data_IF_027182087825
#
_entry.id   IF_027182087825
#
_cell.length_a   1.000
_cell.length_b   1.000
_cell.length_c   1.000
_cell.angle_alpha   90.00
_cell.angle_beta   90.00
_cell.angle_gamma   90.00
#
_symmetry.space_group_name_H-M   'P 1'
#
loop_
_entity.id
_entity.type
_entity.pdbx_description
1 polymer ?
#
# COMPACT_ATOMS: atom_id res chain seq x y z
N UNK A 1 38.03 21.36 26.14
CA UNK A 1 37.46 19.74 26.27
C UNK A 1 36.21 20.33 26.63
N UNK A 2 35.14 20.42 25.38
CA UNK A 2 33.71 20.31 25.65
C UNK A 2 33.29 19.16 25.22
N UNK A 3 32.77 18.57 25.59
CA UNK A 3 31.68 17.59 25.01
C UNK A 3 30.84 18.02 24.54
N UNK A 4 30.90 17.47 22.90
CA UNK A 4 29.19 17.99 22.42
C UNK A 4 28.90 16.61 22.18
N UNK A 5 27.62 16.84 22.88
CA UNK A 5 26.67 15.32 23.15
C UNK A 5 26.12 15.21 22.01
N UNK A 6 25.78 13.85 21.34
CA UNK A 6 25.28 13.36 20.30
C UNK A 6 23.87 13.97 20.09
N UNK A 7 23.15 13.93 18.86
CA UNK A 7 21.96 14.40 18.99
C UNK A 7 21.20 13.86 18.90
N UNK A 8 20.01 13.70 19.69
CA UNK A 8 19.46 12.79 20.05
C UNK A 8 18.55 11.84 19.18
N UNK A 9 18.40 10.83 20.60
CA UNK A 9 17.30 9.40 19.75
C UNK A 9 15.80 9.97 19.23
N UNK A 10 15.65 9.91 18.43
CA UNK A 10 14.29 9.92 18.05
C UNK A 10 13.23 9.48 19.32
N UNK A 11 12.09 10.59 19.49
CA UNK A 11 11.25 9.92 20.61
C UNK A 11 10.27 9.45 20.41
N UNK A 12 10.12 8.01 20.52
CA UNK A 12 8.94 7.07 20.78
C UNK A 12 7.73 7.84 20.92
N UNK A 13 7.22 8.14 19.96
CA UNK A 13 5.58 8.36 19.95
C UNK A 13 4.55 7.93 20.60
N UNK A 14 4.51 8.21 22.10
CA UNK A 14 3.37 7.51 22.58
C UNK A 14 2.28 8.17 22.45
N UNK A 15 1.38 7.89 21.88
CA UNK A 15 -0.03 8.17 21.93
C UNK A 15 -1.07 6.97 21.86
N UNK A 16 -1.90 7.20 22.96
CA UNK A 16 -3.01 5.94 22.98
C UNK A 16 -4.12 5.98 21.73
N UNK A 17 -4.35 4.74 21.11
CA UNK A 17 -5.08 4.97 20.33
C UNK A 17 -6.43 4.53 20.65
N UNK A 18 -7.54 5.44 19.80
CA UNK A 18 -8.86 4.34 19.59
C UNK A 18 -8.61 3.47 18.76
N UNK A 19 -8.91 2.16 19.38
CA UNK A 19 -8.89 0.86 18.53
C UNK A 19 -10.45 0.78 17.85
N UNK A 20 -10.23 1.29 16.46
CA UNK A 20 -11.15 -0.21 15.68
C UNK A 20 -10.46 -1.30 15.72
N UNK A 21 -11.19 -1.94 16.24
CA UNK A 21 -11.06 -3.58 16.50
C UNK A 21 -11.28 -3.92 15.48
N UNK A 22 -10.33 -4.45 14.54
CA UNK A 22 -10.48 -5.34 13.46
C UNK A 22 -10.22 -6.97 14.37
N UNK A 23 -11.70 -7.48 14.19
CA UNK A 23 -12.43 -8.87 14.55
C UNK A 23 -10.85 -9.69 13.98
N UNK A 24 -10.42 -10.26 15.24
CA UNK A 24 -9.42 -11.16 15.59
C UNK A 24 -8.70 -12.05 14.36
N UNK A 25 -7.82 -11.06 13.77
CA UNK A 25 -6.44 -11.51 13.46
C UNK A 25 -5.46 -10.47 12.82
N UNK A 26 -4.69 -10.39 13.57
CA UNK A 26 -3.23 -9.68 12.99
C UNK A 26 -3.00 -8.77 12.47
N UNK A 27 -3.31 -8.94 10.95
CA UNK A 27 -3.17 -8.38 9.36
C UNK A 27 -4.17 -8.03 8.98
N UNK A 28 -5.03 -6.83 8.59
CA UNK A 28 -5.66 -6.97 7.35
C UNK A 28 -4.81 -7.25 5.59
N UNK A 29 -5.09 -8.28 4.95
CA UNK A 29 -4.78 -8.83 3.70
C UNK A 29 -4.58 -7.98 2.68
N UNK A 30 -3.28 -7.93 2.01
CA UNK A 30 -2.82 -7.51 1.26
C UNK A 30 -3.06 -7.83 -0.46
N UNK A 31 -4.35 -7.93 -0.78
CA UNK A 31 -4.45 -8.69 -2.25
C UNK A 31 -4.20 -7.96 -3.01
N UNK A 32 -3.68 -7.93 -4.38
CA UNK A 32 -3.91 -6.94 -5.30
C UNK A 32 -5.16 -6.58 -5.79
N UNK A 33 -5.65 -5.09 -5.98
CA UNK A 33 -6.52 -4.18 -6.33
C UNK A 33 -6.74 -5.01 -7.84
N UNK A 34 -7.76 -5.01 -7.74
CA UNK A 34 -8.28 -5.70 -9.24
C UNK A 34 -9.92 -4.84 -8.92
N UNK A 35 -10.03 -4.34 -10.35
CA UNK A 35 -11.28 -3.45 -10.93
C UNK A 35 -12.55 -5.09 -10.98
N UNK A 36 -13.71 -5.07 -10.52
CA UNK A 36 -14.48 -5.77 -10.70
C UNK A 36 -16.22 -5.27 -10.70
N UNK A 37 -16.79 -6.51 -10.88
CA UNK A 37 -18.40 -6.29 -10.51
C UNK A 37 -18.85 -5.56 -9.19
N UNK A 38 -17.85 -5.49 -8.53
CA UNK A 38 -18.39 -4.93 -6.81
C UNK A 38 -17.29 -4.20 -6.31
N UNK A 39 -15.96 -4.32 -7.06
CA UNK A 39 -15.16 -3.03 -6.79
C UNK A 39 -14.74 -1.92 -8.27
N UNK A 40 -14.58 -1.13 -7.48
CA UNK A 40 -14.06 0.32 -8.92
C UNK A 40 -12.73 0.32 -8.17
N UNK A 41 -11.55 0.89 -9.77
CA UNK A 41 -10.54 1.17 -9.18
C UNK A 41 -10.31 2.41 -9.78
N UNK A 42 -10.21 3.62 -8.86
CA UNK A 42 -9.53 4.75 -9.50
C UNK A 42 -7.62 4.94 -9.26
N UNK A 43 -7.04 5.43 -10.21
CA UNK A 43 -5.53 5.46 -10.47
C UNK A 43 -5.49 7.42 -9.99
N UNK A 44 -4.40 7.31 -9.11
CA UNK A 44 -4.25 8.62 -8.56
C UNK A 44 -2.87 9.40 -9.49
N UNK A 45 -2.25 7.96 -10.65
CA UNK A 45 -0.86 8.00 -11.26
C UNK A 45 -1.09 9.64 -12.05
N UNK A 46 0.24 10.34 -11.99
CA UNK A 46 0.14 11.23 -13.20
C UNK A 46 1.24 12.25 -12.71
N UNK A 47 1.38 13.65 -12.98
CA UNK A 47 1.85 14.91 -12.26
C UNK A 47 1.06 14.73 -10.72
N UNK A 48 2.26 14.67 -9.63
CA UNK A 48 1.85 15.29 -8.41
C UNK A 48 2.92 16.80 -8.00
N UNK A 49 2.54 17.91 -7.48
CA UNK A 49 3.21 18.71 -6.85
C UNK A 49 4.04 18.56 -5.83
N UNK A 50 5.41 18.66 -5.44
CA UNK A 50 6.82 17.82 -5.19
C UNK A 50 7.56 19.21 -4.84
N UNK A 51 8.20 19.28 -3.39
CA UNK A 51 9.10 19.82 -3.02
C UNK A 51 10.09 19.21 -1.82
N UNK A 52 11.02 19.11 -2.19
CA UNK A 52 12.12 18.37 -1.39
C UNK A 52 11.76 19.78 0.02
N UNK A 53 12.49 18.66 1.50
CA UNK A 53 12.85 20.29 2.86
C UNK A 53 14.29 20.42 2.73
N UNK A 54 14.52 21.68 1.79
CA UNK A 54 15.91 21.79 2.18
C UNK A 54 16.30 22.75 3.26
N UNK A 55 15.51 23.26 4.63
CA UNK A 55 15.81 23.41 5.51
C UNK A 55 17.18 22.54 6.46
N UNK A 56 17.54 22.97 7.01
CA UNK A 56 18.99 22.69 7.99
C UNK A 56 18.05 21.23 8.74
N UNK A 57 17.09 21.06 10.25
CA UNK A 57 17.22 20.21 10.50
C UNK A 57 16.44 19.21 9.23
N UNK A 58 15.87 19.45 8.09
CA UNK A 58 15.51 18.50 7.55
C UNK A 58 13.55 18.52 7.75
N UNK A 59 13.18 19.24 8.77
CA UNK A 59 11.89 18.83 9.26
C UNK A 59 10.74 20.49 9.43
N UNK A 60 11.05 21.35 8.23
CA UNK A 60 10.56 22.00 8.15
C UNK A 60 8.81 22.02 7.99
N UNK A 61 8.58 20.95 7.03
CA UNK A 61 7.44 20.56 6.71
C UNK A 61 6.52 20.13 7.84
N UNK A 62 7.16 19.75 9.00
CA UNK A 62 6.45 19.31 9.67
C UNK A 62 6.17 20.19 10.97
N UNK A 63 7.19 21.07 11.02
CA UNK A 63 6.90 22.06 12.14
C UNK A 63 5.67 23.41 11.52
N UNK A 64 5.88 23.47 9.95
CA UNK A 64 4.66 24.60 9.40
C UNK A 64 4.50 24.18 8.99
N UNK A 65 3.75 22.43 9.25
CA UNK A 65 2.42 21.74 8.82
C UNK A 65 2.10 21.76 7.22
N UNK A 66 2.86 21.72 6.37
CA UNK A 66 3.07 21.41 4.82
C UNK A 66 1.72 20.91 4.57
N UNK A 67 1.55 19.80 5.17
CA UNK A 67 -0.02 19.21 4.50
C UNK A 67 -1.46 19.59 5.33
N UNK A 68 -1.46 20.60 6.05
CA UNK A 68 -2.61 21.53 6.42
C UNK A 68 -2.90 21.90 5.13
N UNK A 69 -2.86 22.15 4.35
CA UNK A 69 -3.42 22.53 2.82
C UNK A 69 -2.52 22.39 1.41
N UNK A 70 -2.72 22.53 0.70
CA UNK A 70 -2.19 22.32 -0.53
C UNK A 70 -0.61 21.96 -0.89
N UNK A 71 -0.02 21.92 -1.20
CA UNK A 71 1.47 21.99 -1.37
C UNK A 71 1.84 23.44 -1.14
N UNK A 72 1.14 23.71 -2.78
CA UNK A 72 1.74 25.15 -3.55
C UNK A 72 1.36 26.59 -2.21
N UNK A 73 0.26 26.03 -1.79
CA UNK A 73 -0.12 27.56 -0.61
C UNK A 73 1.17 27.23 0.62
N UNK A 74 1.88 26.39 0.63
CA UNK A 74 3.29 26.82 1.96
C UNK A 74 4.31 26.56 0.84
N UNK A 75 4.57 27.24 0.02
CA UNK A 75 6.16 27.63 -1.03
C UNK A 75 5.74 27.02 -2.01
N UNK A 76 7.12 27.15 -3.12
CA UNK A 76 7.27 27.02 -4.20
C UNK A 76 7.38 25.40 -4.22
N UNK A 77 6.66 24.84 -5.39
CA UNK A 77 6.70 23.43 -5.95
C UNK A 77 7.02 22.82 -7.48
N UNK A 78 7.83 21.87 -7.68
CA UNK A 78 7.68 21.59 -9.20
C UNK A 78 6.93 20.44 -9.35
N UNK A 79 6.39 19.95 -10.52
CA UNK A 79 5.34 19.21 -10.87
C UNK A 79 6.74 17.72 -10.87
N UNK A 80 6.26 16.67 -10.35
CA UNK A 80 6.79 14.78 -10.15
C UNK A 80 6.19 14.45 -10.83
N UNK A 81 6.30 13.45 -11.26
CA UNK A 81 5.86 11.87 -12.29
C UNK A 81 5.44 10.95 -10.59
N UNK A 82 4.26 10.36 -10.89
CA UNK A 82 4.17 9.26 -10.04
C UNK A 82 3.98 8.35 -11.00
N UNK A 83 4.03 6.79 -11.12
CA UNK A 83 5.06 6.35 -10.42
C UNK A 83 6.58 6.96 -11.41
N UNK A 84 6.98 7.15 -9.94
CA UNK A 84 8.77 7.70 -10.09
C UNK A 84 9.69 7.68 -9.26
N UNK A 85 11.11 7.40 -9.10
CA UNK A 85 11.76 8.08 -8.53
C UNK A 85 12.37 9.19 -8.69
N UNK A 86 12.43 10.37 -7.86
CA UNK A 86 12.57 12.06 -8.35
C UNK A 86 13.94 12.28 -8.31
N UNK A 87 14.98 10.87 -8.12
CA UNK A 87 16.31 11.46 -7.97
C UNK A 87 16.73 12.41 -9.45
N UNK A 88 16.45 11.60 -10.57
CA UNK A 88 16.79 11.56 -12.05
C UNK A 88 15.88 12.41 -13.05
N UNK A 89 14.97 12.79 -12.34
CA UNK A 89 13.87 13.59 -13.26
C UNK A 89 14.08 14.69 -13.46
N UNK A 90 14.98 15.21 -12.73
CA UNK A 90 15.53 17.14 -12.75
C UNK A 90 17.06 17.08 -13.51
N UNK A 91 17.43 18.14 -13.71
CA UNK A 91 18.82 18.24 -13.93
C UNK A 91 19.20 19.09 -12.41
N UNK A 92 18.60 19.06 -11.51
CA UNK A 92 19.20 19.53 -9.80
C UNK A 92 20.13 18.36 -9.03
N UNK A 93 21.26 18.00 -9.03
CA UNK A 93 22.34 17.59 -8.31
C UNK A 93 21.90 18.11 -7.23
N UNK A 94 21.56 18.80 -6.01
CA UNK A 94 21.19 18.76 -5.11
C UNK A 94 19.91 18.15 -4.55
N UNK A 95 19.17 18.00 -5.59
CA UNK A 95 17.56 17.27 -5.52
C UNK A 95 18.09 15.68 -6.26
N UNK A 96 19.22 15.15 -6.85
CA UNK A 96 19.58 13.75 -7.01
C UNK A 96 20.40 13.10 -6.07
N UNK A 97 20.64 13.97 -4.95
CA UNK A 97 21.74 13.51 -4.31
C UNK A 97 20.95 13.85 -2.70
N UNK A 98 19.57 14.49 -2.69
CA UNK A 98 19.49 14.62 -1.76
C UNK A 98 19.02 13.50 -0.37
N UNK A 99 18.92 13.99 0.81
CA UNK A 99 18.79 13.38 2.10
C UNK A 99 17.69 13.92 3.39
N UNK A 100 16.60 13.29 3.15
CA UNK A 100 15.45 13.77 4.12
C UNK A 100 14.21 13.43 3.63
N UNK A 101 13.70 14.53 4.41
CA UNK A 101 11.88 14.63 3.68
C UNK A 101 11.23 15.28 2.11
N UNK A 102 10.76 14.52 1.25
CA UNK A 102 9.88 15.12 0.55
C UNK A 102 8.85 15.08 0.28
N UNK A 103 8.15 15.87 0.06
CA UNK A 103 6.78 16.19 -0.11
C UNK A 103 6.16 16.37 -1.35
N UNK A 104 5.34 15.09 -1.33
CA UNK A 104 4.11 15.17 -2.73
C UNK A 104 2.85 15.14 -2.28
N UNK A 105 2.05 16.23 -3.46
CA UNK A 105 0.47 16.67 -2.88
C UNK A 105 0.06 16.48 -4.44
N UNK A 106 -1.49 16.19 -4.35
CA UNK A 106 -2.49 16.04 -5.44
C UNK A 106 -4.01 16.26 -4.80
N UNK A 107 -4.42 16.97 -6.12
CA UNK A 107 -6.07 17.04 -5.55
C UNK A 107 -6.52 16.03 -6.47
N UNK A 108 -7.58 15.84 -6.07
CA UNK A 108 -8.40 14.75 -6.81
C UNK A 108 -10.34 14.47 -6.61
N UNK A 109 -10.80 13.88 -6.93
CA UNK A 109 -12.54 14.06 -6.93
C UNK A 109 -12.62 12.19 -6.77
N UNK A 110 -13.27 12.32 -6.12
CA UNK A 110 -14.23 10.64 -5.45
C UNK A 110 -15.38 11.11 -6.01
N UNK A 111 -15.78 9.67 -7.14
CA UNK A 111 -17.15 9.91 -8.21
C UNK A 111 -17.95 9.61 -6.74
N UNK A 112 -19.76 10.12 -7.20
CA UNK A 112 -20.30 10.43 -6.17
C UNK A 112 -21.11 8.90 -6.06
N UNK A 113 -21.23 8.26 -6.94
CA UNK A 113 -21.70 6.81 -5.95
C UNK A 113 -20.71 5.98 -4.94
N UNK A 114 -20.13 6.46 -4.78
CA UNK A 114 -18.63 6.11 -3.86
C UNK A 114 -19.64 6.42 -2.39
N UNK A 115 -20.56 7.36 -2.22
CA UNK A 115 -21.01 8.52 -0.91
C UNK A 115 -22.01 7.78 -0.14
N UNK A 116 -22.20 5.95 -0.72
CA UNK A 116 -23.25 5.15 0.20
C UNK A 116 -22.37 4.87 1.58
N UNK A 117 -22.06 5.22 2.62
CA UNK A 117 -21.46 4.97 3.74
C UNK A 117 -21.57 3.45 4.39
N UNK A 118 -22.83 2.96 4.15
CA UNK A 118 -23.34 1.76 4.89
C UNK A 118 -23.29 0.41 3.57
N UNK A 119 -22.84 1.06 2.19
CA UNK A 119 -22.95 -0.34 1.34
C UNK A 119 -20.81 0.08 1.06
N UNK A 120 -20.39 1.02 0.43
CA UNK A 120 -18.81 1.21 -0.14
C UNK A 120 -18.12 1.82 1.33
N UNK A 121 -17.00 0.46 1.18
CA UNK A 121 -15.62 1.27 1.62
C UNK A 121 -14.77 1.71 0.57
N UNK A 122 -14.28 2.77 0.62
CA UNK A 122 -13.40 3.53 0.32
C UNK A 122 -11.78 3.53 0.88
N UNK A 123 -10.56 2.71 0.13
CA UNK A 123 -9.06 2.57 0.63
C UNK A 123 -8.52 3.37 -0.30
N UNK A 124 -7.48 3.94 0.28
CA UNK A 124 -6.10 4.66 -0.42
C UNK A 124 -5.01 3.75 -0.23
N UNK A 125 -4.44 3.64 -1.35
CA UNK A 125 -3.55 2.10 -1.66
C UNK A 125 -1.66 3.08 -2.32
N UNK A 126 -0.98 2.62 -1.54
CA UNK A 126 0.01 3.15 -2.44
C UNK A 126 1.00 1.46 -2.57
N UNK A 127 1.06 1.57 -3.74
CA UNK A 127 1.84 0.11 -4.06
C UNK A 127 3.25 0.16 -3.90
N UNK A 128 4.04 1.14 -3.42
CA UNK A 128 5.39 1.43 -2.57
C UNK A 128 5.85 2.83 -2.65
N UNK A 129 6.55 3.15 -1.72
CA UNK A 129 7.23 4.65 -1.52
C UNK A 129 8.88 4.42 -0.71
N UNK A 130 9.63 5.24 -0.87
CA UNK A 130 10.66 4.69 -0.32
C UNK A 130 11.47 5.91 0.97
N UNK A 131 11.32 5.13 1.71
CA UNK A 131 11.39 4.28 2.73
C UNK A 131 10.00 4.70 4.26
N UNK A 132 10.69 5.64 4.18
CA UNK A 132 9.53 5.95 5.48
C UNK A 132 8.41 6.92 5.16
N UNK A 133 7.59 6.71 5.03
CA UNK A 133 6.48 7.31 4.83
C UNK A 133 5.21 7.51 5.70
N UNK A 134 4.71 9.06 5.69
CA UNK A 134 3.72 9.77 6.43
C UNK A 134 2.83 10.09 5.28
N UNK A 135 1.24 9.80 5.37
CA UNK A 135 0.10 10.27 4.43
C UNK A 135 -0.81 11.01 5.19
N UNK A 136 -1.45 12.17 4.80
CA UNK A 136 -2.50 12.81 4.85
C UNK A 136 -3.53 12.59 3.54
N UNK A 137 -4.48 13.03 3.91
CA UNK A 137 -5.86 13.33 3.39
C UNK A 137 -6.64 14.32 4.07
N UNK A 138 -7.08 15.69 3.17
CA UNK A 138 -7.06 16.76 3.60
C UNK A 138 -6.97 17.36 5.03
N UNK A 139 -5.43 17.10 5.19
CA UNK A 139 -4.97 17.66 6.52
C UNK A 139 -5.15 16.71 7.32
N UNK A 140 -5.53 16.10 7.21
CA UNK A 140 -5.67 14.52 8.20
C UNK A 140 -4.82 12.92 8.27
N UNK A 141 -3.66 12.96 9.11
CA UNK A 141 -3.09 11.70 8.92
C UNK A 141 -4.03 10.50 8.66
N UNK A 142 -3.42 9.44 8.33
CA UNK A 142 -4.02 8.76 7.68
C UNK A 142 -3.59 7.29 7.88
N UNK A 143 -2.09 7.26 7.66
CA UNK A 143 -1.48 6.54 7.47
C UNK A 143 0.20 6.28 8.00
N UNK A 144 0.72 5.77 8.14
CA UNK A 144 2.57 5.65 8.11
C UNK A 144 2.90 4.63 8.05
N UNK A 145 3.17 4.31 7.19
CA UNK A 145 4.63 2.79 6.36
C UNK A 145 6.10 2.72 6.39
N UNK A 146 6.55 1.92 7.12
CA UNK A 146 8.29 1.99 6.94
C UNK A 146 8.73 0.39 5.89
N UNK A 147 9.41 0.88 5.12
CA UNK A 147 9.49 -0.22 3.78
C UNK A 147 9.44 0.38 2.81
N UNK A 148 10.40 0.37 1.83
CA UNK A 148 10.69 1.36 0.58
C UNK A 148 9.71 0.17 -0.60
N UNK A 149 9.34 -1.01 -0.75
CA UNK A 149 9.37 -1.68 -1.77
C UNK A 149 7.96 -2.83 -0.96
N UNK A 150 6.98 -2.59 -0.04
CA UNK A 150 6.08 -3.35 -0.35
C UNK A 150 5.19 -2.16 -0.28
N UNK A 151 3.59 -2.70 -0.41
CA UNK A 151 2.31 -2.09 -0.39
C UNK A 151 2.29 -1.66 0.66
N UNK A 152 1.47 -0.62 1.21
CA UNK A 152 0.38 -0.04 2.45
C UNK A 152 -0.77 0.67 2.06
N UNK A 153 -2.04 0.48 2.73
CA UNK A 153 -3.08 0.67 2.08
C UNK A 153 -4.18 1.20 3.11
N UNK A 154 -4.60 1.93 3.51
CA UNK A 154 -5.59 2.66 4.76
C UNK A 154 -7.23 3.18 4.32
N UNK A 155 -8.36 2.32 4.81
CA UNK A 155 -9.28 2.98 4.82
C UNK A 155 -9.46 4.50 4.96
N UNK A 156 -10.07 5.28 4.04
CA UNK A 156 -10.31 6.99 4.19
C UNK A 156 -11.72 6.83 3.76
N UNK A 157 -12.93 6.19 3.87
CA UNK A 157 -14.00 6.55 3.67
C UNK A 157 -14.58 7.81 4.46
N UNK A 158 -14.23 7.99 6.03
CA UNK A 158 -15.06 8.86 6.78
C UNK A 158 -13.92 9.95 6.62
N UNK A 159 -12.88 10.09 5.62
CA UNK A 159 -11.71 11.53 5.54
C UNK A 159 -11.91 12.16 4.13
N UNK A 160 -12.77 11.51 3.63
CA UNK A 160 -13.26 11.80 2.40
C UNK A 160 -14.24 13.42 2.30
N UNK A 161 -14.09 14.31 1.56
CA UNK A 161 -14.64 15.46 0.86
C UNK A 161 -15.90 15.12 0.30
N UNK A 162 -16.89 14.27 0.43
CA UNK A 162 -17.45 13.87 -1.28
C UNK A 162 -18.45 14.97 -1.96
N UNK A 163 -18.58 15.02 -3.09
CA UNK A 163 -18.49 16.16 -3.99
C UNK A 163 -18.21 17.27 -3.87
N UNK A 164 -16.45 17.38 -3.50
CA UNK A 164 -15.77 18.50 -3.23
C UNK A 164 -14.41 17.70 -3.61
N UNK A 165 -13.46 19.09 -4.00
CA UNK A 165 -11.91 18.50 -3.88
C UNK A 165 -11.65 18.04 -2.78
N UNK A 166 -10.58 17.00 -3.00
CA UNK A 166 -9.59 16.47 -1.72
C UNK A 166 -8.46 16.74 -2.34
N UNK A 167 -7.24 16.50 -1.21
CA UNK A 167 -6.30 16.01 -1.52
C UNK A 167 -5.53 15.18 -0.60
N UNK A 168 -4.84 14.34 -1.63
CA UNK A 168 -3.64 13.66 -0.49
C UNK A 168 -2.42 14.21 -0.47
N UNK A 169 -1.76 14.60 0.68
CA UNK A 169 -0.26 14.65 0.87
C UNK A 169 0.69 13.55 1.07
N UNK A 170 1.55 13.53 0.41
CA UNK A 170 2.51 12.21 1.60
C UNK A 170 4.00 12.85 1.22
N UNK A 171 4.29 12.85 2.95
CA UNK A 171 5.73 13.27 3.28
C UNK A 171 6.77 11.50 2.92
N UNK A 172 8.02 11.81 2.59
CA UNK A 172 8.59 10.16 2.19
C UNK A 172 10.02 10.59 2.72
N UNK A 173 10.82 10.14 3.43
CA UNK A 173 11.97 10.06 4.17
C UNK A 173 12.69 8.85 3.42
N UNK A 174 14.17 9.60 2.90
CA UNK A 174 15.19 8.11 1.96
C UNK A 174 16.30 8.11 3.37
N UNK A 175 16.32 8.31 3.93
CA UNK A 175 17.36 7.86 4.90
C UNK A 175 17.32 6.32 5.56
N UNK A 176 18.26 5.42 5.20
CA UNK A 176 18.40 4.56 5.81
C UNK A 176 19.53 4.51 6.93
N UNK A 177 18.98 3.47 8.02
CA UNK A 177 19.88 3.10 9.24
C UNK A 177 19.90 1.96 9.76
N UNK A 178 20.65 1.61 10.38
CA UNK A 178 21.11 0.48 10.63
C UNK A 178 20.33 -0.53 10.90
N UNK A 179 18.87 -0.17 11.67
CA UNK A 179 17.57 -1.01 11.71
C UNK A 179 16.47 -1.00 10.14
N UNK A 180 17.06 -0.15 9.28
CA UNK A 180 15.75 -0.10 7.93
C UNK A 180 16.18 -1.39 7.32
N UNK A 181 15.51 -2.09 6.14
CA UNK A 181 15.80 -2.77 5.11
C UNK A 181 15.65 -2.29 3.64
N UNK A 182 17.07 -1.82 2.87
CA UNK A 182 18.43 -2.15 3.42
C UNK A 182 19.26 -1.18 4.00
N UNK A 183 20.49 -1.62 5.32
CA UNK A 183 20.90 -0.65 6.29
C UNK A 183 21.50 0.53 5.30
N UNK A 184 21.88 1.10 6.23
CA UNK A 184 22.69 2.41 6.16
C UNK A 184 23.04 3.33 7.28
N UNK A 185 24.04 4.28 7.23
CA UNK A 185 24.29 5.16 8.19
C UNK A 185 24.14 6.28 7.90
N UNK A 186 24.18 7.46 8.49
CA UNK A 186 23.88 8.53 8.33
C UNK A 186 25.38 9.08 9.01
N UNK A 187 26.62 9.82 8.00
CA UNK A 187 28.03 10.19 8.65
C UNK A 187 28.02 11.57 8.41
N UNK A 188 28.44 12.03 9.31
CA UNK A 188 28.58 13.73 9.74
C UNK A 188 29.92 13.92 9.52
N UNK A 189 31.01 14.49 8.28
CA UNK A 189 32.16 14.59 8.37
C UNK A 189 32.64 16.17 8.87
N UNK A 190 32.80 16.26 10.05
CA UNK A 190 33.06 17.43 10.46
C UNK A 190 34.60 17.65 11.25
N UNK A 191 35.54 18.45 10.96
CA UNK A 191 37.05 18.39 11.89
C UNK A 191 37.85 18.58 10.51
N UNK A 192 37.73 19.04 8.77
CA UNK A 192 38.80 18.63 8.26
C UNK A 192 38.87 19.99 7.14
N UNK A 193 39.66 20.76 6.37
CA UNK A 193 40.24 21.92 5.49
C UNK A 193 39.07 21.93 4.16
N UNK A 194 38.01 20.90 4.36
CA UNK A 194 37.47 20.49 3.29
C UNK A 194 35.71 20.49 3.08
N UNK A 195 35.01 20.45 4.32
CA UNK A 195 33.45 19.85 4.31
C UNK A 195 32.91 21.42 5.04
N UNK A 196 32.25 22.18 4.30
CA UNK A 196 31.30 23.20 5.06
C UNK A 196 30.44 22.79 6.26
N UNK A 197 30.12 23.44 7.46
CA UNK A 197 29.31 23.31 8.42
C UNK A 197 27.94 22.55 8.58
N UNK A 198 28.24 20.98 9.00
CA UNK A 198 26.89 20.30 8.83
C UNK A 198 27.05 19.52 8.06
N UNK A 199 27.88 19.34 6.87
CA UNK A 199 28.33 18.20 5.77
C UNK A 199 27.99 16.75 6.65
N UNK A 200 27.12 16.15 5.77
CA UNK A 200 26.75 14.88 6.13
C UNK A 200 26.44 14.01 4.73
N UNK A 201 26.47 12.64 4.82
CA UNK A 201 26.41 11.89 3.57
C UNK A 201 25.91 10.78 3.84
N UNK A 202 24.89 9.88 3.40
CA UNK A 202 24.20 8.69 3.51
C UNK A 202 25.29 7.47 3.14
N UNK A 203 26.24 7.00 4.06
CA UNK A 203 26.61 5.46 3.49
C UNK A 203 25.92 4.29 3.79
N UNK A 204 26.08 3.38 2.57
CA UNK A 204 25.20 1.52 2.59
C UNK A 204 26.03 1.08 1.79
N UNK A 205 25.81 -0.15 1.82
CA UNK A 205 26.71 -1.35 1.43
C UNK A 205 26.15 -2.03 0.22
N UNK A 206 25.34 -1.39 -0.50
CA UNK A 206 24.89 -2.16 -1.55
C UNK A 206 25.15 -1.54 -2.37
N UNK A 207 25.08 -2.16 -3.91
CA UNK A 207 25.80 -1.60 -4.97
C UNK A 207 24.59 -1.85 -5.92
N UNK A 208 23.74 -0.61 -5.51
CA UNK A 208 22.97 -0.04 -6.38
C UNK A 208 22.30 1.44 -5.91
N UNK A 209 22.08 2.36 -6.84
CA UNK A 209 21.72 3.68 -6.12
C UNK A 209 20.14 3.57 -5.24
N UNK A 210 20.58 4.56 -4.43
CA UNK A 210 19.48 4.38 -3.48
C UNK A 210 18.17 5.40 -4.10
N UNK A 211 17.74 5.29 -4.82
CA UNK A 211 16.40 5.67 -5.22
C UNK A 211 15.51 5.97 -4.27
N UNK A 212 14.67 7.00 -4.49
CA UNK A 212 13.71 7.61 -3.17
C UNK A 212 12.54 7.80 -4.34
N UNK A 213 11.49 8.07 -3.88
CA UNK A 213 10.16 8.75 -3.80
C UNK A 213 8.69 7.88 -4.07
N UNK A 214 7.82 7.74 -4.47
CA UNK A 214 6.48 6.94 -5.07
C UNK A 214 6.60 6.20 -6.52
N UNK A 215 7.77 5.06 -6.05
CA UNK A 215 8.14 4.16 -7.15
C UNK A 215 6.87 3.27 -8.11
N UNK A 216 5.59 3.20 -7.26
CA UNK A 216 4.70 2.26 -7.95
C UNK A 216 3.52 2.82 -8.01
N UNK A 217 2.57 2.80 -9.01
CA UNK A 217 1.18 3.22 -8.57
C UNK A 217 0.62 3.81 -7.06
N UNK A 218 -0.16 4.84 -6.92
CA UNK A 218 -1.03 4.93 -5.85
C UNK A 218 -2.79 5.23 -6.45
N UNK A 219 -3.40 4.11 -6.01
CA UNK A 219 -4.69 4.24 -6.25
C UNK A 219 -5.97 4.59 -5.31
N UNK A 220 -7.18 4.92 -5.47
CA UNK A 220 -8.06 4.55 -4.42
C UNK A 220 -9.15 3.48 -4.92
N UNK A 221 -9.58 2.51 -4.00
CA UNK A 221 -10.18 1.41 -4.53
C UNK A 221 -11.67 1.24 -3.63
N UNK A 222 -12.66 0.61 -4.03
CA UNK A 222 -13.67 0.29 -3.44
C UNK A 222 -13.73 -1.04 -3.30
N UNK A 223 -14.49 -0.99 -2.53
CA UNK A 223 -15.04 -2.53 -1.97
C UNK A 223 -16.43 -2.47 -1.48
N UNK A 224 -17.37 -3.53 -1.30
CA UNK A 224 -18.31 -4.01 0.26
C UNK A 224 -17.90 -3.32 1.10
N UNK A 225 -18.41 -2.95 2.27
CA UNK A 225 -18.72 -3.58 3.61
C UNK A 225 -18.14 -4.35 3.57
N UNK A 226 -18.44 -5.48 3.59
CA UNK A 226 -18.24 -6.74 3.92
C UNK A 226 -17.39 -7.15 2.46
N UNK A 227 -16.14 -7.80 2.56
CA UNK A 227 -15.18 -7.66 1.57
C UNK A 227 -13.92 -9.33 1.76
N UNK A 228 -13.92 -9.77 0.15
CA UNK A 228 -12.76 -10.86 0.71
C UNK A 228 -11.44 -9.68 1.00
N UNK A 229 -10.73 -9.82 2.05
CA UNK A 229 -9.81 -9.03 2.90
C UNK A 229 -8.50 -9.69 1.91
N UNK A 230 -7.94 -11.27 2.60
CA UNK A 230 -6.88 -12.18 2.49
C UNK A 230 -7.82 -13.78 1.83
N UNK A 231 -6.92 -14.00 0.54
CA UNK A 231 -6.92 -15.49 0.22
C UNK A 231 -5.65 -15.95 0.04
N UNK A 232 -5.53 -17.01 0.88
CA UNK A 232 -4.27 -18.53 0.98
C UNK A 232 -4.35 -19.94 -0.28
N UNK A 233 -3.91 -19.83 -1.48
CA UNK A 233 -4.01 -21.01 -1.84
C UNK A 233 -3.17 -21.76 -1.92
N UNK A 234 -3.06 -23.20 -1.68
CA UNK A 234 -2.36 -24.31 -1.77
C UNK A 234 -2.44 -25.40 -2.93
N UNK A 235 -1.33 -25.74 -3.45
CA UNK A 235 -1.71 -27.01 -4.21
C UNK A 235 -1.13 -28.02 -4.32
N UNK A 236 -1.30 -29.04 -4.06
CA UNK A 236 -0.62 -30.69 -4.05
C UNK A 236 -1.12 -31.40 -5.31
N UNK A 237 -0.63 -32.56 -5.54
CA UNK A 237 -0.62 -32.91 -6.50
C UNK A 237 -0.31 -34.65 -6.55
N UNK A 238 -0.89 -35.80 -6.70
CA UNK A 238 -0.60 -37.28 -6.88
C UNK A 238 -0.12 -37.85 -8.13
N UNK A 239 0.52 -38.26 -8.24
CA UNK A 239 1.03 -38.91 -9.59
C UNK A 239 0.36 -39.89 -9.55
N UNK A 240 0.03 -40.98 -8.47
CA UNK A 240 -0.21 -42.30 -8.62
C UNK A 240 -2.29 -42.57 -9.01
N UNK A 241 -2.47 -41.41 -7.87
CA UNK A 241 -4.36 -41.13 -8.72
C UNK A 241 -4.53 -40.51 -9.50
N UNK A 242 -3.51 -39.57 -10.06
CA UNK A 242 -3.73 -38.24 -10.83
C UNK A 242 -4.81 -37.30 -10.71
N UNK A 243 -4.64 -36.59 -9.15
CA UNK A 243 -5.60 -35.78 -8.21
C UNK A 243 -4.80 -34.34 -8.08
N UNK A 244 -5.01 -33.40 -8.12
CA UNK A 244 -5.00 -32.40 -7.77
C UNK A 244 -6.04 -32.24 -6.53
N UNK A 245 -5.28 -31.14 -5.43
CA UNK A 245 -5.84 -30.74 -4.29
C UNK A 245 -5.82 -29.11 -4.27
N UNK A 246 -7.01 -28.12 -4.50
CA UNK A 246 -6.23 -26.89 -4.39
C UNK A 246 -7.11 -26.41 -3.27
N UNK A 247 -6.34 -26.78 -2.13
CA UNK A 247 -6.87 -26.13 -0.76
C UNK A 247 -7.04 -24.05 -0.69
N UNK A 248 -7.95 -23.74 -0.33
CA UNK A 248 -8.10 -22.41 0.02
C UNK A 248 -8.92 -21.74 1.71
N UNK A 249 -8.37 -20.86 1.75
CA UNK A 249 -8.36 -20.30 3.12
C UNK A 249 -8.40 -18.94 2.75
N UNK A 250 -9.35 -18.12 3.40
CA UNK A 250 -10.16 -16.48 2.79
C UNK A 250 -10.32 -15.99 4.31
N UNK A 251 -9.93 -14.29 4.51
CA UNK A 251 -9.98 -14.26 5.44
C UNK A 251 -10.93 -12.31 4.91
N UNK A 252 -12.22 -12.58 5.80
CA UNK A 252 -13.14 -11.65 5.04
C UNK A 252 -13.33 -10.86 5.76
N UNK A 253 -13.53 -9.13 5.87
CA UNK A 253 -13.55 -7.77 6.53
C UNK A 253 -14.90 -7.15 6.09
N UNK A 254 -15.74 -7.50 7.67
CA UNK A 254 -16.94 -6.53 7.69
C UNK A 254 -16.82 -6.05 8.90
N UNK A 255 -18.05 -5.16 8.91
CA UNK A 255 -18.74 -4.42 9.80
C UNK A 255 -18.70 -5.37 11.58
N UNK A 256 -18.65 -5.06 12.19
CA UNK A 256 -19.22 -5.78 13.63
C UNK A 256 -20.53 -6.40 13.92
N UNK A 257 -21.19 -5.25 13.33
CA UNK A 257 -22.83 -5.87 12.97
C UNK A 257 -23.23 -6.61 11.99
N UNK A 258 -22.24 -7.07 11.28
CA UNK A 258 -22.74 -8.33 9.83
C UNK A 258 -22.56 -9.42 10.72
N UNK A 259 -22.71 -10.75 11.61
CA UNK A 259 -22.36 -11.61 11.64
C UNK A 259 -21.69 -12.54 10.60
N UNK A 260 -20.45 -13.88 10.75
CA UNK A 260 -19.95 -14.35 9.78
C UNK A 260 -21.04 -15.33 9.30
N UNK A 261 -22.23 -16.00 9.89
CA UNK A 261 -23.52 -16.31 9.07
C UNK A 261 -23.87 -16.07 8.14
N UNK A 262 -24.04 -14.11 8.28
CA UNK A 262 -24.27 -14.01 7.38
C UNK A 262 -24.03 -13.77 6.49
N UNK A 263 -22.94 -14.08 6.16
CA UNK A 263 -21.50 -14.31 4.99
C UNK A 263 -21.48 -15.13 4.08
N UNK A 264 -22.57 -15.43 3.24
CA UNK A 264 -22.59 -16.34 2.02
C UNK A 264 -21.11 -16.36 1.39
N UNK A 265 -20.32 -17.35 1.13
CA UNK A 265 -19.07 -17.43 0.35
C UNK A 265 -19.77 -18.23 -1.06
N UNK A 266 -19.49 -18.23 -1.95
CA UNK A 266 -19.48 -19.30 -3.31
C UNK A 266 -17.27 -19.08 -3.86
N UNK A 267 -17.59 -20.34 -4.51
CA UNK A 267 -16.03 -20.17 -4.79
C UNK A 267 -16.27 -21.15 -6.47
N UNK A 268 -15.92 -20.56 -7.59
CA UNK A 268 -15.58 -21.10 -8.95
C UNK A 268 -14.46 -21.73 -9.30
N UNK A 269 -13.99 -22.95 -9.21
CA UNK A 269 -12.61 -22.80 -10.10
C UNK A 269 -12.49 -23.02 -11.55
N UNK A 270 -12.33 -21.99 -12.09
CA UNK A 270 -12.73 -22.16 -13.81
C UNK A 270 -11.00 -22.30 -14.94
N UNK A 271 -11.11 -23.01 -15.81
CA UNK A 271 -9.55 -23.40 -16.48
C UNK A 271 -9.78 -22.16 -17.27
N UNK A 272 -8.63 -21.76 -18.03
CA UNK A 272 -8.43 -20.91 -18.86
C UNK A 272 -9.29 -20.46 -19.93
N UNK A 273 -10.37 -21.13 -20.43
CA UNK A 273 -10.96 -20.93 -21.14
C UNK A 273 -12.00 -20.27 -20.37
N UNK A 274 -12.36 -20.09 -19.41
CA UNK A 274 -13.66 -19.54 -18.28
C UNK A 274 -14.29 -20.58 -18.23
N UNK A 275 -14.18 -21.98 -18.50
CA UNK A 275 -15.42 -22.61 -17.66
C UNK A 275 -15.28 -23.22 -16.81
N UNK A 276 -16.33 -23.55 -15.68
CA UNK A 276 -16.05 -23.57 -14.53
C UNK A 276 -15.93 -25.27 -14.24
N UNK A 277 -14.73 -25.54 -13.44
CA UNK A 277 -14.06 -27.13 -13.35
C UNK A 277 -14.68 -27.68 -11.92
N UNK A 278 -14.93 -27.06 -11.35
CA UNK A 278 -15.49 -26.93 -9.96
C UNK A 278 -15.96 -25.48 -9.10
N UNK A 279 -17.20 -26.26 -8.20
CA UNK A 279 -18.28 -25.01 -7.23
C UNK A 279 -18.53 -25.42 -6.18
N UNK A 280 -18.36 -24.89 -5.19
CA UNK A 280 -18.33 -25.02 -3.90
C UNK A 280 -18.87 -23.62 -3.07
N UNK A 281 -20.32 -23.67 -2.02
CA UNK A 281 -20.96 -22.13 -1.43
C UNK A 281 -21.22 -23.17 -0.42
N UNK A 282 -21.00 -22.15 0.85
CA UNK A 282 -21.98 -21.95 2.11
C UNK A 282 -22.06 -20.36 2.94
N UNK A 283 -22.66 -20.68 3.74
CA UNK A 283 -22.69 -19.57 4.79
C UNK A 283 -21.28 -20.24 6.27
N UNK A 284 -20.77 -19.05 6.02
CA UNK A 284 -19.32 -19.30 6.96
C UNK A 284 -18.34 -20.08 6.42
N UNK A 285 -18.50 -20.15 5.37
CA UNK A 285 -17.67 -21.08 4.27
C UNK A 285 -16.20 -19.92 4.05
N UNK A 286 -15.45 -20.12 4.96
CA UNK A 286 -14.38 -18.97 5.15
C UNK A 286 -13.18 -20.09 4.41
N UNK A 287 -13.24 -21.47 4.09
CA UNK A 287 -11.76 -22.76 3.97
C UNK A 287 -12.92 -23.64 3.34
N UNK A 288 -12.08 -24.12 2.06
CA UNK A 288 -12.08 -25.29 1.47
C UNK A 288 -11.42 -25.86 0.74
N UNK A 289 -11.81 -27.10 -0.17
CA UNK A 289 -10.65 -27.38 -0.98
C UNK A 289 -11.62 -27.90 -2.42
N UNK A 290 -11.22 -28.33 -3.68
CA UNK A 290 -11.43 -28.50 -4.71
C UNK A 290 -9.99 -30.16 -4.98
N UNK A 291 -10.78 -30.95 -5.58
CA UNK A 291 -10.11 -32.47 -5.92
C UNK A 291 -10.24 -32.09 -7.67
N UNK A 292 -9.52 -32.05 -8.39
CA UNK A 292 -9.41 -32.19 -9.88
C UNK A 292 -8.77 -33.45 -10.24
N UNK A 293 -9.58 -34.19 -10.97
CA UNK A 293 -8.76 -35.33 -11.40
C UNK A 293 -8.24 -35.03 -13.12
N UNK A 294 -7.17 -35.80 -13.22
CA UNK A 294 -6.35 -35.40 -14.96
C UNK A 294 -5.73 -34.06 -14.64
N UNK A 295 -5.34 -33.29 -13.75
CA UNK A 295 -4.88 -31.60 -13.98
C UNK A 295 -4.28 -31.08 -15.22
N UNK A 296 -4.39 -30.27 -15.61
CA UNK A 296 -3.14 -29.47 -16.49
C UNK A 296 -2.52 -28.89 -15.46
N UNK A 297 -1.32 -29.35 -15.30
CA UNK A 297 -0.45 -28.68 -14.50
C UNK A 297 0.28 -27.21 -14.74
N UNK A 298 0.59 -26.39 -13.55
CA UNK A 298 1.62 -25.28 -14.31
C UNK A 298 2.70 -25.74 -14.41
N UNK A 299 3.58 -25.50 -15.48
CA UNK A 299 5.45 -25.65 -15.76
C UNK A 299 6.02 -24.58 -16.05
N UNK A 300 6.54 -24.65 -15.98
CA UNK A 300 8.66 -23.87 -15.88
C UNK A 300 8.15 -23.57 -17.62
N UNK A 301 8.70 -22.94 -18.53
CA UNK A 301 8.88 -22.41 -20.04
C UNK A 301 9.95 -23.54 -20.06
N UNK A 302 9.88 -24.63 -21.08
CA UNK A 302 10.78 -25.68 -21.46
C UNK A 302 10.69 -27.16 -21.06
N UNK A 303 9.72 -26.93 -19.52
CA UNK A 303 9.09 -28.45 -19.12
C UNK A 303 8.20 -29.48 -19.52
N UNK A 304 7.39 -28.39 -20.14
CA UNK A 304 6.24 -28.97 -21.02
C UNK A 304 5.86 -28.37 -22.04
N UNK A 305 4.58 -29.06 -23.18
CA UNK A 305 4.50 -28.40 -23.99
C UNK A 305 3.27 -27.24 -23.86
N UNK A 306 2.73 -27.45 -22.63
CA UNK A 306 1.85 -26.23 -22.30
C UNK A 306 2.22 -26.02 -20.98
N UNK A 307 2.69 -24.78 -20.95
CA UNK A 307 4.10 -23.91 -20.08
C UNK A 307 2.75 -23.05 -19.09
N UNK A 308 3.18 -22.35 -17.95
CA UNK A 308 2.35 -21.45 -17.22
C UNK A 308 0.70 -21.54 -17.58
N UNK A 309 0.29 -23.31 -17.48
CA UNK A 309 -1.37 -23.09 -16.95
C UNK A 309 -1.66 -22.76 -16.01
N UNK A 310 -2.70 -21.44 -15.96
CA UNK A 310 -2.94 -21.09 -14.61
C UNK A 310 -5.09 -21.41 -14.97
N UNK A 311 -5.39 -21.95 -13.92
CA UNK A 311 -6.56 -22.03 -13.38
C UNK A 311 -6.92 -20.43 -12.29
N UNK A 312 -8.40 -19.94 -12.69
CA UNK A 312 -8.55 -19.12 -11.93
C UNK A 312 -9.75 -19.22 -11.11
N UNK A 313 -9.54 -19.19 -9.84
CA UNK A 313 -10.35 -18.80 -8.42
C UNK A 313 -10.94 -17.92 -8.58
N UNK A 314 -12.16 -17.83 -9.10
CA UNK A 314 -13.42 -16.48 -8.25
C UNK A 314 -13.98 -16.87 -6.81
N UNK A 315 -14.16 -15.79 -6.54
CA UNK A 315 -14.25 -15.89 -5.22
C UNK A 315 -15.65 -14.89 -5.40
N UNK A 316 -16.84 -15.19 -4.52
CA UNK A 316 -17.87 -14.23 -4.12
C UNK A 316 -18.21 -14.34 -2.91
N UNK A 317 -18.65 -13.26 -2.36
CA UNK A 317 -19.44 -12.73 -0.67
C UNK A 317 -20.28 -12.19 -0.78
N UNK A 318 -21.51 -12.57 -0.11
CA UNK A 318 -22.87 -11.95 -0.02
C UNK A 318 -23.07 -11.96 1.12
N UNK A 319 -23.64 -10.78 1.36
CA UNK A 319 -24.42 -10.64 2.63
C UNK A 319 -26.05 -10.56 2.35
N UNK A 320 -26.31 -11.94 3.30
CA UNK A 320 -28.00 -12.46 3.42
C UNK A 320 -29.03 -11.61 3.91
N UNK A 321 -28.06 -10.56 4.76
CA UNK A 321 -29.53 -9.38 5.12
C UNK A 321 -30.03 -8.74 4.36
N UNK A 322 -31.45 -8.93 4.05
CA UNK A 322 -32.47 -8.24 3.37
C UNK A 322 -32.57 -6.78 4.85
N UNK A 323 -32.00 -5.98 4.19
CA UNK A 323 -32.66 -4.74 4.86
C UNK A 323 -33.82 -4.06 4.99
N UNK A 324 -34.73 -4.47 5.94
CA UNK A 324 -35.74 -4.14 5.71
C UNK A 324 -35.69 -2.54 5.60
N UNK A 325 -36.08 -1.89 4.83
CA UNK A 325 -36.30 -0.26 4.94
C UNK A 325 -36.54 0.20 6.44
#
# INVERSE_FOLDING_TARGET
MTSLSAPNQYPAANWRRRRIRVSKIGVQGMLRVKDSETREVKDLCGLWNFRADMSNDREAGFRESWFSKPLSKSGTTIPMPVPSSYNDVTQDRTLRDFIGWVWYDREFFVPHSWNDLNKTRVVLRFESAHYYSIVWVNGKKVVEHEGGHLPFEVEITTDLAYNKVNWITAAVNNTLTPTTLPPGTIEYLTGGDGYPPGYFVQKYKFDFFNYAGIHRPVKLYTTSIAYLSDITITTSYDQTSQLAVVQFDCQVGAPDTVPENEITMKYDLLDKDNYVVATDSGADMFKGQFTIKNPILWWPVGMSNITAYLYTLKVSALITVLFIE
#
